data_IF_716795866684
#
_entry.id   IF_716795866684
#
_cell.length_a   1.000
_cell.length_b   1.000
_cell.length_c   1.000
_cell.angle_alpha   90.00
_cell.angle_beta   90.00
_cell.angle_gamma   90.00
#
_symmetry.space_group_name_H-M   'P 1'
#
loop_
_entity.id
_entity.type
_entity.pdbx_description
1 polymer ?
#
# COMPACT_ATOMS: atom_id res chain seq x y z
N UNK A 1 -1.01 -16.22 33.21
CA UNK A 1 -0.90 -14.54 33.27
C UNK A 1 -2.10 -14.00 33.50
N UNK A 2 -2.93 -13.51 34.73
CA UNK A 2 -4.38 -12.80 34.24
C UNK A 2 -4.52 -11.25 33.79
N UNK A 3 -5.69 -10.87 33.48
CA UNK A 3 -5.69 -9.58 32.91
C UNK A 3 -5.20 -8.32 34.57
N UNK A 4 -5.37 -9.35 35.65
CA UNK A 4 -5.04 -8.70 37.11
C UNK A 4 -3.52 -8.41 36.52
N UNK A 5 -2.79 -8.94 36.46
CA UNK A 5 -1.72 -9.21 36.32
C UNK A 5 -0.65 -8.66 35.33
N UNK A 6 -1.29 -8.05 34.28
CA UNK A 6 -1.14 -6.92 33.28
C UNK A 6 -1.45 -5.74 33.44
N UNK A 7 -3.23 -5.60 34.03
CA UNK A 7 -2.72 -3.89 34.80
C UNK A 7 -2.37 -3.96 35.81
N UNK A 8 -1.46 -4.63 36.84
CA UNK A 8 -0.73 -4.54 37.67
C UNK A 8 0.39 -3.91 37.12
N UNK A 9 1.21 -4.52 36.36
CA UNK A 9 2.31 -4.26 35.48
C UNK A 9 2.71 -3.00 34.85
N UNK A 10 1.17 -2.81 34.37
CA UNK A 10 1.09 -1.94 33.10
C UNK A 10 0.98 -0.35 34.18
N UNK A 11 0.07 -0.40 35.47
CA UNK A 11 -0.07 0.88 36.61
C UNK A 11 1.44 0.78 37.10
N UNK A 12 2.09 -0.16 37.74
CA UNK A 12 3.50 -0.16 37.89
C UNK A 12 4.75 0.66 36.70
N UNK A 13 4.58 0.67 35.73
CA UNK A 13 4.97 1.23 34.80
C UNK A 13 5.26 2.22 34.33
N UNK A 14 3.47 2.91 34.77
CA UNK A 14 3.27 4.65 34.22
C UNK A 14 3.37 5.23 35.45
N UNK A 15 3.35 4.65 36.68
CA UNK A 15 3.01 5.42 37.64
C UNK A 15 4.23 6.69 38.32
N UNK A 16 5.51 6.51 37.83
CA UNK A 16 6.48 7.66 37.56
C UNK A 16 6.35 8.99 36.59
N UNK A 17 5.24 8.33 35.70
CA UNK A 17 5.27 9.56 34.02
C UNK A 17 4.91 10.06 34.48
N UNK A 18 5.17 11.62 35.14
CA UNK A 18 5.06 12.62 35.20
C UNK A 18 4.72 13.76 33.74
N UNK A 19 3.65 14.16 33.12
CA UNK A 19 3.86 14.57 32.30
C UNK A 19 4.33 15.74 32.40
N UNK A 20 5.11 16.28 31.62
CA UNK A 20 5.44 17.48 31.13
C UNK A 20 4.45 18.70 31.23
N UNK A 21 4.55 19.54 32.07
CA UNK A 21 3.08 20.45 32.42
C UNK A 21 3.27 21.54 31.03
N UNK A 22 4.07 21.50 30.18
CA UNK A 22 3.98 22.22 28.92
C UNK A 22 3.72 21.48 27.66
N UNK A 23 3.29 20.26 27.51
CA UNK A 23 3.24 19.44 26.63
C UNK A 23 2.04 19.86 25.74
N UNK A 24 1.21 20.10 26.05
CA UNK A 24 0.27 20.38 25.78
C UNK A 24 0.20 21.79 24.86
N UNK A 25 1.23 22.95 25.39
CA UNK A 25 1.70 23.88 24.53
C UNK A 25 2.27 23.59 23.72
N UNK A 26 3.63 22.80 23.53
CA UNK A 26 4.53 22.48 22.95
C UNK A 26 3.56 21.77 21.34
N UNK A 27 2.66 20.96 21.69
CA UNK A 27 1.77 20.52 20.49
C UNK A 27 1.21 21.47 19.99
N UNK A 28 0.46 22.41 20.75
CA UNK A 28 -0.36 23.73 19.96
C UNK A 28 0.76 24.58 19.67
N UNK A 29 1.70 25.18 20.24
CA UNK A 29 2.77 25.98 18.86
C UNK A 29 3.10 24.92 17.72
N UNK A 30 3.38 23.65 18.32
CA UNK A 30 3.60 22.89 16.72
C UNK A 30 2.61 22.68 15.44
N UNK A 31 1.27 22.79 16.04
CA UNK A 31 0.23 23.13 14.84
C UNK A 31 -0.32 24.20 14.48
N UNK A 32 0.21 25.23 15.41
CA UNK A 32 0.16 26.94 14.60
C UNK A 32 0.87 26.73 13.87
N UNK A 33 2.53 26.86 13.34
CA UNK A 33 3.82 26.74 12.85
C UNK A 33 3.44 26.13 11.40
N UNK A 34 2.40 24.69 11.32
CA UNK A 34 2.43 24.04 10.76
C UNK A 34 1.18 24.68 9.78
N UNK A 35 0.07 25.45 9.80
CA UNK A 35 -0.87 25.96 9.12
C UNK A 35 -0.61 27.70 8.95
N UNK A 36 0.47 28.16 9.26
CA UNK A 36 1.17 29.90 9.41
C UNK A 36 2.05 29.26 7.59
N UNK A 37 2.72 27.78 8.55
CA UNK A 37 3.70 27.99 6.59
C UNK A 37 2.45 27.27 5.79
N UNK A 38 1.70 26.61 5.91
CA UNK A 38 0.46 26.49 4.87
C UNK A 38 -0.29 27.23 3.99
N UNK A 39 -0.21 28.50 4.84
CA UNK A 39 -1.43 29.50 3.89
C UNK A 39 -0.44 30.46 3.16
N UNK A 40 0.82 30.45 3.56
CA UNK A 40 1.83 31.48 3.23
C UNK A 40 2.27 30.76 1.69
N UNK A 41 2.10 29.13 1.46
CA UNK A 41 2.38 28.49 0.23
C UNK A 41 0.74 29.00 -0.81
N UNK A 42 -0.29 29.41 -0.25
CA UNK A 42 -1.43 29.49 -0.98
C UNK A 42 -1.53 30.54 -1.13
N UNK A 43 -0.83 31.91 -0.77
CA UNK A 43 -0.83 33.21 -1.35
C UNK A 43 -0.27 33.67 -2.18
N UNK A 44 0.84 33.02 -2.26
CA UNK A 44 2.14 32.77 -3.90
C UNK A 44 1.21 32.11 -5.01
N UNK A 45 0.32 31.80 -5.43
CA UNK A 45 -0.34 30.63 -6.26
C UNK A 45 -1.81 31.08 -7.29
N UNK A 46 -1.73 32.73 -6.93
CA UNK A 46 -2.86 33.67 -7.23
C UNK A 46 -2.85 34.10 -8.54
N UNK A 47 -1.69 34.52 -9.33
CA UNK A 47 -1.48 35.03 -10.66
C UNK A 47 -2.03 34.44 -11.95
N UNK A 48 -2.77 35.21 -12.77
CA UNK A 48 -2.29 34.60 -14.28
C UNK A 48 -3.24 33.29 -14.48
N UNK A 49 -4.58 33.16 -15.09
CA UNK A 49 -4.82 33.00 -16.22
C UNK A 49 -6.55 33.16 -16.34
N UNK A 50 -6.43 33.87 -17.78
CA UNK A 50 -7.91 34.21 -18.01
C UNK A 50 -7.83 34.07 -19.79
N UNK A 51 -9.38 33.30 -19.97
CA UNK A 51 -9.61 32.80 -21.61
C UNK A 51 -9.18 31.20 -22.01
N UNK A 52 -10.70 30.67 -22.20
CA UNK A 52 -12.17 30.92 -22.39
C UNK A 52 -12.53 29.83 -23.35
N UNK A 53 -13.70 29.24 -23.22
CA UNK A 53 -14.51 28.36 -23.64
C UNK A 53 -15.58 27.63 -22.85
N UNK A 54 -16.51 27.98 -22.16
CA UNK A 54 -18.03 28.01 -22.57
C UNK A 54 -18.45 26.45 -22.94
N UNK A 55 -19.46 25.65 -22.30
CA UNK A 55 -20.64 26.14 -21.51
C UNK A 55 -20.29 24.94 -20.39
N UNK A 56 -21.02 25.89 -18.78
CA UNK A 56 -21.32 24.66 -17.86
C UNK A 56 -21.75 25.51 -16.92
N UNK A 57 -23.04 25.25 -16.88
CA UNK A 57 -24.15 25.40 -15.83
C UNK A 57 -23.42 26.12 -14.81
N UNK A 58 -23.25 27.84 -14.32
CA UNK A 58 -22.75 28.45 -13.05
C UNK A 58 -23.65 28.09 -12.18
N UNK A 59 -23.52 27.68 -11.36
CA UNK A 59 -24.21 27.76 -9.94
C UNK A 59 -23.83 29.10 -9.34
N UNK A 60 -23.45 30.24 -9.13
CA UNK A 60 -22.91 30.94 -8.06
C UNK A 60 -24.08 31.12 -7.12
N UNK A 61 -23.28 31.61 -5.89
CA UNK A 61 -24.22 31.82 -4.87
C UNK A 61 -24.48 30.88 -3.27
N UNK A 62 -23.85 30.54 -2.25
CA UNK A 62 -23.58 31.56 -1.37
C UNK A 62 -23.20 30.75 0.13
N UNK A 63 -22.32 30.69 0.78
CA UNK A 63 -21.50 30.34 1.76
C UNK A 63 -22.37 29.03 2.46
N UNK A 64 -21.96 27.74 2.51
CA UNK A 64 -22.35 26.94 3.00
C UNK A 64 -21.79 25.61 2.35
N UNK A 65 -21.47 24.77 3.26
CA UNK A 65 -20.43 23.52 3.07
C UNK A 65 -20.62 23.13 2.02
N UNK A 66 -19.21 22.37 1.11
CA UNK A 66 -18.86 22.27 0.55
C UNK A 66 -19.47 21.08 -0.09
N UNK A 67 -20.40 20.84 -1.28
CA UNK A 67 -21.11 19.69 -1.46
C UNK A 67 -20.50 18.70 -1.79
N UNK A 68 -20.72 17.27 -1.27
CA UNK A 68 -19.95 16.24 -1.03
C UNK A 68 -19.73 15.74 -2.67
N UNK A 69 -18.29 15.06 -3.48
CA UNK A 69 -18.15 14.92 -4.34
C UNK A 69 -18.80 13.83 -5.08
N UNK A 70 -19.64 12.83 -4.07
CA UNK A 70 -21.10 12.13 -4.20
C UNK A 70 -22.65 12.14 -4.97
N UNK A 71 -22.55 13.26 -4.74
CA UNK A 71 -23.92 13.72 -4.77
C UNK A 71 -24.69 13.32 -5.95
N UNK A 72 -23.33 13.13 -7.06
CA UNK A 72 -23.92 12.66 -8.75
C UNK A 72 -23.89 11.16 -8.75
N UNK A 73 -23.66 10.71 -7.84
CA UNK A 73 -23.48 9.04 -8.09
C UNK A 73 -24.90 8.59 -7.05
N UNK A 74 -25.69 9.02 -6.18
CA UNK A 74 -26.74 8.91 -5.22
C UNK A 74 -28.09 9.55 -6.38
N UNK A 75 -27.85 10.78 -6.64
CA UNK A 75 -28.92 11.65 -7.26
C UNK A 75 -28.88 11.51 -8.65
N UNK A 76 -28.38 10.99 -8.98
CA UNK A 76 -27.80 10.67 -10.83
C UNK A 76 -29.17 10.18 -11.68
N UNK A 77 -29.10 10.19 -12.65
CA UNK A 77 -29.36 9.01 -13.80
C UNK A 77 -28.86 7.90 -13.51
N UNK A 78 -29.74 6.93 -14.00
CA UNK A 78 -28.72 5.54 -14.16
C UNK A 78 -28.28 5.24 -15.71
N UNK A 79 -26.99 5.21 -15.84
CA UNK A 79 -26.61 4.99 -16.50
C UNK A 79 -25.73 3.86 -17.45
N UNK A 80 -25.01 3.69 -18.64
CA UNK A 80 -25.30 1.89 -19.39
C UNK A 80 -25.66 1.64 -20.23
N UNK A 81 -25.82 0.60 -20.63
CA UNK A 81 -26.41 0.20 -21.46
C UNK A 81 -27.68 -0.80 -21.27
N UNK A 82 -27.67 -1.35 -20.09
CA UNK A 82 -28.83 -1.78 -19.52
C UNK A 82 -29.64 -0.74 -18.62
N UNK A 83 -29.30 0.27 -18.60
CA UNK A 83 -30.29 2.09 -17.71
C UNK A 83 -31.91 1.25 -18.01
N UNK A 84 -32.32 0.93 -19.14
CA UNK A 84 -33.87 0.90 -19.20
C UNK A 84 -33.84 -0.47 -19.24
N UNK A 85 -33.47 -1.58 -18.80
CA UNK A 85 -33.43 -3.13 -18.30
C UNK A 85 -33.96 -2.79 -16.87
N UNK A 86 -35.24 -2.57 -16.84
CA UNK A 86 -36.42 -2.56 -15.67
C UNK A 86 -36.53 -4.13 -14.99
N UNK A 87 -36.15 -5.03 -15.25
CA UNK A 87 -36.28 -6.49 -14.85
C UNK A 87 -34.59 -6.58 -14.04
N UNK A 88 -33.96 -6.34 -14.97
CA UNK A 88 -32.19 -6.48 -14.54
C UNK A 88 -32.20 -5.11 -12.81
N UNK A 89 -32.53 -3.98 -12.90
CA UNK A 89 -32.49 -3.31 -11.98
C UNK A 89 -32.90 -3.66 -10.89
N UNK A 90 -34.27 -4.04 -10.86
CA UNK A 90 -35.20 -4.78 -10.00
C UNK A 90 -34.21 -5.83 -9.11
N UNK A 91 -33.80 -6.95 -10.03
CA UNK A 91 -32.52 -7.88 -9.45
C UNK A 91 -31.84 -7.24 -9.00
N UNK A 92 -31.07 -6.33 -9.26
CA UNK A 92 -29.68 -5.78 -8.96
C UNK A 92 -30.01 -4.89 -7.86
N UNK A 93 -31.05 -4.67 -7.22
CA UNK A 93 -31.43 -3.81 -6.14
C UNK A 93 -32.23 -4.58 -5.07
N UNK A 94 -32.52 -6.16 -5.48
CA UNK A 94 -32.75 -6.93 -4.40
C UNK A 94 -32.13 -7.90 -3.96
N UNK A 95 -30.52 -7.55 -4.71
CA UNK A 95 -29.16 -8.71 -4.76
C UNK A 95 -28.77 -7.90 -3.82
N UNK A 96 -28.51 -6.44 -3.45
CA UNK A 96 -27.92 -5.69 -2.82
C UNK A 96 -28.60 -5.23 -1.54
N UNK A 97 -30.29 -5.31 -1.26
CA UNK A 97 -31.08 -5.16 0.10
C UNK A 97 -30.14 -6.76 0.49
N UNK A 98 -30.46 -7.87 -0.02
CA UNK A 98 -29.90 -9.33 0.40
C UNK A 98 -28.54 -8.80 1.31
N UNK A 99 -27.54 -8.65 0.15
CA UNK A 99 -26.19 -8.56 0.75
C UNK A 99 -25.61 -7.39 2.00
N UNK A 100 -26.57 -6.07 2.06
CA UNK A 100 -26.33 -5.58 3.17
C UNK A 100 -27.12 -6.30 4.43
N UNK A 101 -27.89 -6.98 4.67
CA UNK A 101 -28.89 -7.59 5.31
C UNK A 101 -29.38 -6.75 6.68
N UNK A 102 -28.90 -6.19 7.91
CA UNK A 102 -29.16 -5.74 8.37
C UNK A 102 -28.58 -3.90 8.61
N UNK A 103 -27.66 -3.90 7.93
CA UNK A 103 -27.06 -2.68 7.77
C UNK A 103 -28.12 -1.21 7.45
N UNK A 104 -28.00 -0.59 8.89
CA UNK A 104 -29.08 0.60 8.75
C UNK A 104 -28.58 1.92 7.13
N UNK A 105 -30.04 1.98 6.25
CA UNK A 105 -29.69 2.46 5.23
C UNK A 105 -30.93 3.40 5.02
N UNK A 106 -30.95 4.54 4.28
CA UNK A 106 -31.65 5.49 4.10
C UNK A 106 -32.34 5.87 2.64
N UNK A 107 -33.28 5.58 2.43
CA UNK A 107 -34.07 5.50 0.96
C UNK A 107 -34.18 4.42 0.31
N UNK A 108 -34.59 4.26 -1.02
CA UNK A 108 -33.89 2.85 -1.73
C UNK A 108 -32.75 2.91 -2.79
N UNK A 109 -31.99 2.14 -3.11
CA UNK A 109 -31.06 1.78 -3.55
C UNK A 109 -31.04 2.68 -4.30
N UNK A 110 -30.03 3.00 -5.20
CA UNK A 110 -30.18 3.92 -6.45
C UNK A 110 -28.97 2.70 -7.65
N UNK A 111 -29.32 2.30 -8.45
CA UNK A 111 -28.31 1.86 -9.40
C UNK A 111 -27.36 3.02 -10.22
N UNK A 112 -26.18 3.38 -9.95
CA UNK A 112 -25.44 4.09 -10.55
C UNK A 112 -25.19 4.01 -11.92
N UNK A 113 -24.85 2.74 -12.56
CA UNK A 113 -24.54 2.19 -13.68
C UNK A 113 -25.25 0.25 -13.68
N UNK A 114 -25.64 0.20 -14.91
CA UNK A 114 -25.66 -0.61 -15.42
C UNK A 114 -25.79 -1.49 -17.04
N UNK A 115 -24.84 -2.34 -17.12
CA UNK A 115 -24.01 -2.86 -18.33
C UNK A 115 -23.68 -4.16 -18.59
N UNK A 116 -23.27 -4.28 -19.69
CA UNK A 116 -22.59 -5.29 -20.00
C UNK A 116 -21.23 -5.02 -20.06
N UNK A 117 -20.75 -6.10 -19.36
CA UNK A 117 -18.78 -5.92 -18.75
C UNK A 117 -18.34 -7.01 -19.61
N UNK A 118 -17.23 -6.85 -20.54
CA UNK A 118 -16.40 -7.47 -21.87
C UNK A 118 -16.19 -8.95 -20.88
N UNK A 119 -16.34 -9.63 -21.01
CA UNK A 119 -16.18 -11.20 -20.54
C UNK A 119 -16.43 -11.87 -19.42
N UNK A 120 -17.40 -10.66 -18.72
CA UNK A 120 -17.54 -11.02 -17.19
C UNK A 120 -19.52 -11.04 -17.15
N UNK A 121 -20.39 -10.47 -18.42
CA UNK A 121 -21.63 -10.82 -18.61
C UNK A 121 -21.83 -8.95 -18.11
N UNK A 122 -23.48 -9.40 -17.55
CA UNK A 122 -23.81 -8.19 -17.18
C UNK A 122 -23.50 -7.58 -15.25
N UNK A 123 -23.39 -6.21 -15.47
CA UNK A 123 -22.25 -5.65 -14.14
C UNK A 123 -23.52 -4.76 -13.67
N UNK A 124 -23.32 -4.23 -12.38
CA UNK A 124 -24.00 -2.79 -12.35
C UNK A 124 -23.02 -2.51 -10.99
N UNK A 125 -23.16 -0.87 -10.96
CA UNK A 125 -22.69 -0.54 -9.44
C UNK A 125 -23.94 0.25 -9.20
N UNK A 126 -23.84 0.01 -7.81
CA UNK A 126 -25.45 0.29 -6.73
C UNK A 126 -24.88 1.36 -5.42
N UNK A 127 -25.89 2.19 -5.31
CA UNK A 127 -25.13 3.18 -4.26
C UNK A 127 -26.36 3.40 -3.75
N UNK A 128 -25.89 3.69 -2.08
CA UNK A 128 -27.47 3.78 -1.30
C UNK A 128 -27.57 4.73 0.14
N UNK A 129 -27.84 5.40 0.51
CA UNK A 129 -27.24 6.47 1.21
C UNK A 129 -27.56 5.46 2.81
N UNK A 130 -26.69 6.06 3.81
CA UNK A 130 -26.58 5.68 5.31
C UNK A 130 -26.93 7.08 5.99
N UNK A 131 -27.43 6.80 6.88
CA UNK A 131 -27.40 7.92 8.46
C UNK A 131 -25.85 7.89 8.51
N UNK A 132 -25.98 9.24 8.51
CA UNK A 132 -24.74 10.12 8.79
C UNK A 132 -23.71 9.64 10.00
N UNK A 133 -22.56 9.38 9.91
CA UNK A 133 -21.65 8.49 10.87
C UNK A 133 -20.19 9.18 11.02
N UNK A 134 -19.88 9.76 11.72
CA UNK A 134 -17.94 9.80 11.94
C UNK A 134 -17.78 8.39 11.54
N UNK A 135 -17.20 8.33 10.79
CA UNK A 135 -16.36 6.77 10.08
C UNK A 135 -15.23 6.85 10.49
N UNK A 136 -14.11 8.07 11.04
CA UNK A 136 -12.74 7.93 11.08
C UNK A 136 -12.64 8.65 12.23
N UNK A 137 -11.16 8.90 12.59
CA UNK A 137 -10.82 9.42 13.96
C UNK A 137 -10.13 11.02 13.15
N UNK A 138 -10.21 11.59 11.67
CA UNK A 138 -10.39 12.09 11.12
C UNK A 138 -11.26 13.31 10.75
N UNK A 139 -12.37 12.74 11.14
CA UNK A 139 -13.87 13.75 11.18
C UNK A 139 -14.00 12.97 9.67
N UNK A 140 -13.93 12.10 9.10
CA UNK A 140 -14.89 12.14 7.92
C UNK A 140 -16.09 11.41 7.65
N UNK A 141 -16.92 12.04 7.07
CA UNK A 141 -18.65 11.46 7.46
C UNK A 141 -18.57 10.24 6.54
N UNK A 142 -19.26 9.01 6.65
CA UNK A 142 -19.66 8.28 5.89
C UNK A 142 -21.17 8.76 5.37
N UNK A 143 -22.23 9.10 4.42
CA UNK A 143 -22.55 9.53 3.52
C UNK A 143 -23.52 8.85 2.97
N UNK A 144 -22.73 7.35 2.58
CA UNK A 144 -23.45 6.44 1.41
C UNK A 144 -22.55 5.01 1.44
N UNK A 145 -23.00 4.22 0.63
CA UNK A 145 -22.57 2.55 0.72
C UNK A 145 -22.68 2.52 -0.98
N UNK A 146 -21.65 2.37 -1.33
CA UNK A 146 -21.38 1.31 -2.91
C UNK A 146 -21.35 -0.25 -2.96
N UNK A 147 -21.66 -0.39 -3.80
CA UNK A 147 -21.24 -2.16 -4.47
C UNK A 147 -21.36 -1.77 -5.98
N UNK A 148 -20.29 -3.04 -6.12
CA UNK A 148 -20.09 -3.55 -7.39
C UNK A 148 -20.77 -4.97 -7.09
N UNK A 149 -21.78 -4.91 -8.31
CA UNK A 149 -22.62 -6.43 -8.63
C UNK A 149 -22.18 -7.06 -9.93
N UNK A 150 -21.44 -8.24 -10.27
CA UNK A 150 -21.26 -8.87 -11.23
C UNK A 150 -22.03 -10.17 -11.48
N UNK A 151 -22.56 -10.30 -12.72
CA UNK A 151 -23.11 -11.43 -13.15
C UNK A 151 -22.43 -12.82 -13.00
N UNK A 152 -23.01 -13.94 -12.40
CA UNK A 152 -22.07 -15.69 -12.42
C UNK A 152 -23.35 -16.52 -12.94
N UNK A 153 -22.69 -17.59 -12.88
CA UNK A 153 -23.29 -19.13 -13.76
C UNK A 153 -24.24 -19.17 -12.68
N UNK A 154 -24.53 -18.37 -11.15
CA UNK A 154 -25.05 -18.86 -9.99
C UNK A 154 -25.95 -17.78 -10.21
N UNK A 155 -26.39 -16.94 -10.79
CA UNK A 155 -26.71 -15.63 -10.60
C UNK A 155 -26.27 -14.39 -10.64
N UNK A 156 -26.62 -12.92 -10.59
CA UNK A 156 -26.10 -11.39 -10.15
C UNK A 156 -25.62 -11.82 -8.60
N UNK A 157 -24.47 -11.03 -8.46
CA UNK A 157 -24.24 -11.30 -6.84
C UNK A 157 -23.11 -9.90 -6.64
N UNK A 158 -23.33 -8.88 -5.04
CA UNK A 158 -22.50 -8.05 -5.13
C UNK A 158 -21.74 -8.70 -4.60
N UNK A 159 -20.52 -7.87 -4.80
CA UNK A 159 -19.06 -8.49 -4.54
C UNK A 159 -18.08 -7.45 -3.86
N UNK A 160 -18.38 -6.21 -3.35
CA UNK A 160 -18.17 -5.38 -2.65
C UNK A 160 -18.73 -4.69 -2.03
N UNK A 161 -18.74 -4.14 -1.22
CA UNK A 161 -19.40 -2.96 0.02
C UNK A 161 -18.38 -1.70 0.55
N UNK A 162 -18.57 -0.79 -0.46
CA UNK A 162 -17.51 0.49 0.31
C UNK A 162 -18.08 1.71 0.54
N UNK A 163 -17.46 2.09 2.28
CA UNK A 163 -18.16 3.22 2.31
C UNK A 163 -17.92 4.70 1.62
N UNK A 164 -18.78 5.11 1.31
CA UNK A 164 -18.68 6.31 1.06
C UNK A 164 -18.53 7.77 1.93
N UNK A 165 -17.24 7.94 1.92
CA UNK A 165 -16.65 8.84 2.59
C UNK A 165 -16.38 10.52 2.01
N UNK A 166 -16.79 11.60 3.17
CA UNK A 166 -15.98 13.10 2.87
C UNK A 166 -15.24 13.13 2.72
N UNK A 167 -14.38 14.06 1.57
CA UNK A 167 -13.10 14.62 1.05
C UNK A 167 -12.18 12.90 1.46
N UNK A 168 -12.65 11.87 0.95
CA UNK A 168 -11.55 10.73 0.61
C UNK A 168 -11.78 10.00 -0.14
N UNK A 169 -10.87 8.86 -1.09
CA UNK A 169 -10.67 7.98 -1.86
C UNK A 169 -11.78 6.87 -1.88
N UNK A 170 -12.93 7.22 -2.64
CA UNK A 170 -13.97 6.04 -2.51
C UNK A 170 -13.10 5.34 -3.83
N UNK A 171 -12.91 3.85 -3.51
CA UNK A 171 -12.79 2.64 -4.69
C UNK A 171 -14.00 2.82 -5.54
N UNK A 172 -13.56 3.50 -6.78
CA UNK A 172 -14.19 3.31 -7.96
C UNK A 172 -13.43 2.26 -9.03
N UNK A 173 -13.07 1.26 -8.56
CA UNK A 173 -12.61 0.23 -9.31
C UNK A 173 -12.94 -1.01 -8.72
N UNK A 174 -13.00 -2.04 -9.69
CA UNK A 174 -13.64 -3.87 -9.07
C UNK A 174 -12.60 -4.67 -10.17
N UNK A 175 -12.13 -6.09 -9.40
CA UNK A 175 -12.00 -6.84 -10.85
C UNK A 175 -12.97 -7.42 -10.98
N UNK A 176 -13.75 -7.68 -11.77
CA UNK A 176 -14.71 -8.70 -12.23
C UNK A 176 -14.05 -10.38 -12.71
N UNK A 177 -15.28 -11.44 -13.20
CA UNK A 177 -14.98 -12.41 -13.55
C UNK A 177 -14.43 -13.71 -12.12
N UNK A 178 -14.68 -14.74 -12.49
CA UNK A 178 -14.21 -15.83 -11.75
C UNK A 178 -12.22 -15.79 -11.56
N UNK A 179 -11.78 -15.38 -12.77
CA UNK A 179 -10.47 -15.50 -12.92
C UNK A 179 -9.99 -13.53 -12.58
N UNK A 180 -10.62 -12.78 -12.27
CA UNK A 180 -9.99 -11.82 -11.79
C UNK A 180 -9.46 -10.77 -12.82
N UNK A 181 -9.87 -11.44 -14.38
CA UNK A 181 -9.34 -10.92 -14.78
C UNK A 181 -10.00 -9.83 -16.06
N UNK A 182 -10.82 -8.96 -15.38
CA UNK A 182 -11.45 -7.99 -16.25
C UNK A 182 -11.67 -6.97 -15.19
N UNK A 183 -11.28 -5.48 -15.27
CA UNK A 183 -11.01 -4.45 -14.72
C UNK A 183 -12.64 -3.78 -15.16
N UNK A 184 -12.80 -2.66 -13.94
CA UNK A 184 -14.16 -1.87 -14.32
C UNK A 184 -13.93 -0.87 -13.27
N UNK A 185 -14.06 0.66 -14.01
CA UNK A 185 -13.90 1.82 -13.64
C UNK A 185 -14.83 2.45 -13.67
N UNK A 186 -15.38 3.00 -12.07
CA UNK A 186 -16.08 4.14 -12.44
C UNK A 186 -15.81 5.57 -12.89
N UNK A 187 -16.59 6.13 -13.33
CA UNK A 187 -15.86 7.78 -13.45
C UNK A 187 -16.32 8.31 -12.16
N UNK A 188 -15.37 8.96 -11.86
CA UNK A 188 -15.29 10.06 -10.39
C UNK A 188 -15.09 11.43 -11.19
N UNK A 189 -15.07 11.83 -12.22
CA UNK A 189 -14.36 13.08 -12.84
C UNK A 189 -13.13 13.06 -12.66
N UNK A 190 -12.05 12.36 -12.37
CA UNK A 190 -10.60 12.83 -11.44
C UNK A 190 -9.61 12.28 -13.02
N UNK A 191 -10.16 11.77 -13.86
CA UNK A 191 -9.65 11.02 -14.83
C UNK A 191 -8.81 10.24 -14.36
N UNK A 192 -9.02 9.00 -14.75
CA UNK A 192 -8.14 7.46 -14.17
C UNK A 192 -7.09 7.05 -15.43
N UNK A 193 -5.77 6.79 -15.12
CA UNK A 193 -5.31 5.94 -15.92
C UNK A 193 -4.62 4.35 -15.24
N UNK A 194 -4.81 3.88 -16.24
CA UNK A 194 -4.01 2.08 -15.77
C UNK A 194 -2.95 2.05 -16.25
N UNK A 195 -2.29 0.89 -15.36
CA UNK A 195 -1.30 0.02 -15.34
C UNK A 195 -1.63 -1.59 -15.78
N UNK A 196 -1.26 -2.12 -16.78
CA UNK A 196 -2.04 -3.65 -16.42
C UNK A 196 -0.74 -4.62 -15.92
N UNK A 197 0.56 -3.77 -15.19
CA UNK A 197 1.91 -4.69 -14.33
C UNK A 197 2.89 -3.61 -14.71
N UNK A 198 3.67 -4.20 -13.82
CA UNK A 198 4.79 -3.00 -13.76
C UNK A 198 6.46 -3.80 -13.98
N UNK A 199 7.39 -3.59 -14.05
CA UNK A 199 8.64 -3.97 -14.03
C UNK A 199 9.68 -3.51 -12.79
N UNK A 200 11.23 -3.39 -13.14
CA UNK A 200 11.84 -3.54 -12.60
C UNK A 200 13.15 -2.31 -13.25
N UNK A 201 13.30 -1.49 -12.97
CA UNK A 201 14.23 -1.07 -13.69
C UNK A 201 15.90 -1.84 -13.09
N UNK A 202 17.76 -1.53 -13.67
CA UNK A 202 18.86 -1.74 -13.22
C UNK A 202 19.07 -2.02 -11.65
N UNK A 203 18.22 -0.56 -11.27
CA UNK A 203 18.57 -0.48 -10.03
C UNK A 203 17.32 -0.54 -9.23
N UNK A 204 16.36 -1.27 -9.09
CA UNK A 204 15.27 -1.86 -8.63
C UNK A 204 13.98 -1.08 -8.54
N UNK A 205 14.40 0.06 -8.93
CA UNK A 205 12.99 1.18 -8.95
C UNK A 205 11.84 0.69 -9.89
N UNK A 206 10.71 1.12 -9.08
CA UNK A 206 9.61 0.05 -10.29
C UNK A 206 9.11 0.91 -11.12
N UNK A 207 9.43 0.81 -12.41
CA UNK A 207 8.47 1.00 -13.37
C UNK A 207 7.14 0.76 -14.10
N UNK A 208 6.38 1.54 -14.63
CA UNK A 208 4.88 1.61 -15.07
C UNK A 208 4.39 2.28 -16.57
N UNK A 209 3.98 1.54 -16.72
CA UNK A 209 3.00 2.41 -18.30
C UNK A 209 1.65 2.69 -18.18
N UNK A 210 1.34 4.03 -17.85
CA UNK A 210 -0.12 4.39 -17.21
C UNK A 210 -0.96 4.65 -18.83
N UNK A 211 -1.98 4.06 -19.07
CA UNK A 211 -2.85 4.60 -20.21
C UNK A 211 -3.97 5.19 -19.74
N UNK A 212 -4.52 6.81 -20.43
CA UNK A 212 -5.53 6.83 -19.86
C UNK A 212 -7.03 5.78 -20.24
N UNK A 213 -7.87 5.79 -19.25
CA UNK A 213 -9.10 5.16 -19.52
C UNK A 213 -10.37 5.70 -20.36
N UNK A 214 -11.09 5.17 -21.14
CA UNK A 214 -12.27 5.72 -21.99
C UNK A 214 -13.71 5.89 -21.24
N UNK A 215 -13.74 6.42 -20.53
CA UNK A 215 -15.02 5.99 -19.90
C UNK A 215 -16.66 6.76 -20.86
N UNK A 216 -16.56 7.26 -21.70
CA UNK A 216 -17.29 7.32 -22.56
C UNK A 216 -17.72 6.23 -23.57
N UNK A 217 -16.92 4.91 -23.93
CA UNK A 217 -17.25 4.20 -24.49
C UNK A 217 -18.47 2.78 -23.49
N UNK A 218 -18.55 3.52 -22.25
CA UNK A 218 -19.46 2.35 -21.37
C UNK A 218 -20.70 3.79 -20.89
N UNK A 219 -20.70 5.20 -21.06
CA UNK A 219 -20.97 6.08 -20.37
C UNK A 219 -20.86 5.78 -18.81
N UNK A 220 -19.71 6.48 -18.62
CA UNK A 220 -19.10 6.82 -17.17
C UNK A 220 -18.69 5.80 -16.16
N UNK A 221 -18.29 4.39 -17.28
CA UNK A 221 -17.39 3.65 -17.48
C UNK A 221 -16.39 2.83 -18.18
N UNK A 222 -15.42 2.59 -17.29
CA UNK A 222 -14.08 2.19 -18.09
C UNK A 222 -14.00 0.94 -17.69
N UNK A 223 -13.84 -0.04 -18.99
CA UNK A 223 -13.24 -1.68 -18.63
C UNK A 223 -11.72 -1.49 -19.44
N UNK A 224 -11.13 -2.36 -18.44
CA UNK A 224 -9.75 -3.40 -19.08
C UNK A 224 -9.60 -4.85 -19.26
N UNK A 225 -9.06 -5.33 -20.23
CA UNK A 225 -8.80 -6.63 -19.60
C UNK A 225 -7.69 -6.50 -18.92
N UNK A 226 -7.39 -7.82 -18.64
CA UNK A 226 -6.13 -7.59 -17.69
C UNK A 226 -5.90 -9.45 -17.34
N UNK A 227 -4.32 -9.45 -17.21
CA UNK A 227 -3.91 -11.25 -16.86
C UNK A 227 -4.77 -11.52 -15.46
N UNK A 228 -5.04 -12.60 -15.54
CA UNK A 228 -5.16 -13.08 -14.30
C UNK A 228 -4.53 -12.63 -12.85
N UNK A 229 -5.83 -12.39 -12.33
CA UNK A 229 -5.00 -11.55 -10.70
C UNK A 229 -5.52 -12.41 -9.58
N UNK A 230 -5.19 -13.77 -9.67
CA UNK A 230 -5.21 -14.65 -8.62
C UNK A 230 -3.82 -14.63 -7.90
N UNK A 231 -3.99 -14.30 -6.37
CA UNK A 231 -2.77 -14.90 -5.56
C UNK A 231 -2.00 -12.88 -5.06
N UNK A 232 -1.98 -12.32 -6.79
CA UNK A 232 -1.57 -11.15 -6.59
C UNK A 232 -1.97 -10.30 -7.77
N UNK A 233 -2.34 -8.94 -7.02
CA UNK A 233 -2.64 -7.90 -7.88
C UNK A 233 -1.53 -7.08 -8.48
N UNK A 234 -1.24 -7.37 -9.83
CA UNK A 234 -0.41 -6.84 -10.82
C UNK A 234 -0.91 -5.14 -11.53
N UNK A 235 -1.76 -4.67 -11.68
CA UNK A 235 -2.77 -3.73 -11.83
C UNK A 235 -2.15 -2.63 -11.23
N UNK A 236 -2.01 -1.50 -11.63
CA UNK A 236 -2.37 0.09 -10.37
C UNK A 236 -3.35 0.93 -11.55
N UNK A 237 -3.76 1.62 -10.60
CA UNK A 237 -5.02 2.86 -10.98
C UNK A 237 -4.31 4.18 -10.58
N UNK A 238 -4.25 5.18 -11.26
CA UNK A 238 -3.63 6.76 -10.92
C UNK A 238 -4.60 7.12 -11.64
N UNK A 239 -4.80 8.51 -10.66
CA UNK A 239 -5.98 9.64 -10.98
C UNK A 239 -4.77 10.57 -11.39
N UNK A 240 -5.65 11.46 -12.63
CA UNK A 240 -4.74 12.80 -13.14
C UNK A 240 -5.12 13.66 -11.93
N UNK A 241 -6.08 13.71 -11.23
CA UNK A 241 -6.49 15.29 -10.42
C UNK A 241 -6.07 14.25 -8.90
N UNK A 242 -5.36 14.85 -8.08
CA UNK A 242 -5.73 14.39 -6.83
C UNK A 242 -7.04 14.66 -5.84
N UNK A 243 -7.44 14.01 -4.93
CA UNK A 243 -8.39 14.13 -4.07
C UNK A 243 -8.32 15.43 -3.37
N UNK A 244 -9.16 15.89 -2.40
CA UNK A 244 -8.61 17.31 -1.40
C UNK A 244 -7.51 16.76 -0.52
N UNK A 245 -7.11 15.69 -0.28
CA UNK A 245 -6.07 15.78 0.22
C UNK A 245 -4.50 15.97 -0.99
N UNK A 246 -4.68 15.70 -1.65
CA UNK A 246 -3.76 15.73 -3.32
C UNK A 246 -3.34 14.23 -3.58
N UNK A 247 -4.03 13.54 -3.25
CA UNK A 247 -3.68 12.15 -3.30
C UNK A 247 -4.23 11.49 -5.02
N UNK A 248 -3.43 10.56 -5.27
CA UNK A 248 -3.99 10.56 -6.67
C UNK A 248 -4.12 8.80 -6.58
N UNK A 249 -4.30 8.51 -5.39
CA UNK A 249 -4.23 6.76 -5.82
C UNK A 249 -6.05 6.72 -5.96
N UNK A 250 -6.16 5.38 -6.44
CA UNK A 250 -7.61 4.96 -6.89
C UNK A 250 -7.78 3.97 -6.00
N UNK A 251 -9.02 3.48 -5.29
CA UNK A 251 -9.25 2.09 -4.45
C UNK A 251 -9.68 1.43 -5.18
N UNK A 252 -9.16 -0.18 -4.76
CA UNK A 252 -10.19 -1.00 -5.63
C UNK A 252 -10.92 -1.77 -4.66
N UNK A 253 -12.09 -1.90 -4.62
CA UNK A 253 -13.32 -2.42 -4.15
C UNK A 253 -13.17 -3.65 -3.44
N UNK A 254 -13.23 -4.75 -4.57
CA UNK A 254 -12.93 -5.93 -3.43
C UNK A 254 -12.01 -6.68 -3.19
N UNK A 255 -11.16 -5.92 -2.82
CA UNK A 255 -9.62 -5.89 -2.16
C UNK A 255 -10.02 -6.76 -0.76
N UNK A 256 -10.50 -6.29 0.07
CA UNK A 256 -11.23 -7.65 0.99
C UNK A 256 -11.13 -8.95 0.87
N UNK A 257 -12.22 -8.71 -0.46
CA UNK A 257 -12.29 -10.52 -0.47
C UNK A 257 -11.34 -11.12 -1.22
N UNK A 258 -10.35 -10.43 -1.94
CA UNK A 258 -8.88 -10.84 -2.28
C UNK A 258 -8.20 -11.52 -1.21
N UNK A 259 -8.05 -10.57 -0.17
CA UNK A 259 -7.25 -11.17 1.23
C UNK A 259 -8.34 -12.34 1.63
N UNK A 260 -7.59 -13.69 1.63
CA UNK A 260 -8.48 -14.67 2.22
C UNK A 260 -8.41 -14.64 3.89
N UNK A 261 -9.61 -14.31 4.28
CA UNK A 261 -10.39 -15.19 5.45
C UNK A 261 -9.12 -14.75 6.72
N UNK A 262 -7.95 -14.70 6.65
CA UNK A 262 -7.33 -14.91 8.13
C UNK A 262 -6.94 -13.24 7.96
N UNK A 263 -7.25 -13.01 9.22
CA UNK A 263 -6.36 -11.66 9.99
C UNK A 263 -5.03 -11.15 9.34
N UNK A 264 -4.83 -10.40 8.51
CA UNK A 264 -4.12 -9.80 8.24
C UNK A 264 -3.03 -10.17 9.09
N UNK A 265 -1.52 -11.21 9.04
CA UNK A 265 -0.59 -11.06 9.66
C UNK A 265 -0.25 -9.49 10.08
N UNK A 266 0.82 -9.26 11.35
CA UNK A 266 1.17 -8.26 11.66
C UNK A 266 1.97 -7.67 10.20
N UNK A 267 1.88 -6.34 9.97
CA UNK A 267 2.46 -5.78 9.09
C UNK A 267 3.99 -6.58 8.93
N UNK A 268 4.33 -7.01 8.24
CA UNK A 268 5.73 -7.68 8.00
C UNK A 268 6.83 -7.29 9.08
N UNK A 269 7.13 -7.41 10.05
CA UNK A 269 8.21 -6.97 10.84
C UNK A 269 9.51 -6.34 9.99
N UNK A 270 10.08 -5.07 10.58
CA UNK A 270 11.18 -4.23 9.85
C UNK A 270 12.04 -4.50 10.93
N UNK A 271 12.75 -5.89 10.28
CA UNK A 271 14.22 -6.08 10.90
C UNK A 271 15.30 -4.94 10.71
N UNK A 272 15.39 -4.49 12.19
CA UNK A 272 16.30 -3.46 12.36
C UNK A 272 17.72 -4.28 12.66
N UNK A 273 18.69 -4.43 12.10
CA UNK A 273 20.16 -5.33 12.09
C UNK A 273 21.40 -4.23 12.32
N UNK A 274 21.31 -3.52 13.57
CA UNK A 274 23.00 -3.26 13.14
C UNK A 274 24.17 -4.02 14.09
N UNK A 275 25.16 -4.43 13.02
CA UNK A 275 26.36 -5.26 13.24
C UNK A 275 27.26 -4.56 13.42
N UNK A 276 27.96 -5.53 14.88
CA UNK A 276 28.86 -5.24 15.11
C UNK A 276 30.04 -4.32 14.32
N UNK A 277 30.62 -3.36 14.80
CA UNK A 277 31.43 -2.56 14.37
C UNK A 277 30.94 -1.45 13.38
N UNK A 278 29.69 -1.31 13.21
CA UNK A 278 29.22 -0.25 12.59
C UNK A 278 29.61 0.91 12.88
N UNK A 279 29.51 1.62 14.35
CA UNK A 279 29.80 2.84 15.14
C UNK A 279 30.90 3.40 14.26
N UNK A 280 32.00 2.86 13.89
CA UNK A 280 33.43 3.24 13.15
C UNK A 280 33.15 4.00 12.30
N UNK A 281 31.72 4.03 11.55
CA UNK A 281 31.22 4.62 10.37
C UNK A 281 30.22 5.09 10.46
N UNK A 282 29.01 4.66 11.39
CA UNK A 282 27.64 5.56 11.91
C UNK A 282 27.95 5.92 13.21
N UNK A 283 27.97 7.24 13.21
CA UNK A 283 27.81 7.71 14.51
C UNK A 283 26.56 8.20 14.65
N UNK A 284 26.96 8.15 16.54
CA UNK A 284 25.25 7.90 16.74
C UNK A 284 23.95 9.17 17.01
N UNK A 285 24.95 10.32 16.66
CA UNK A 285 24.13 11.51 16.71
C UNK A 285 22.73 11.79 16.17
N UNK A 286 22.28 12.91 16.16
CA UNK A 286 21.11 13.26 15.40
C UNK A 286 21.18 14.06 14.12
N UNK A 287 22.50 14.53 13.31
CA UNK A 287 22.54 14.26 12.43
C UNK A 287 22.97 13.13 11.78
N UNK A 288 23.50 12.06 11.72
CA UNK A 288 23.84 11.19 11.62
C UNK A 288 23.21 10.44 11.27
N UNK A 289 21.78 10.29 12.58
CA UNK A 289 20.40 9.45 12.32
C UNK A 289 19.35 10.11 10.99
N UNK A 290 19.38 11.46 10.70
CA UNK A 290 19.27 11.98 9.76
C UNK A 290 19.24 11.97 8.36
N UNK A 291 20.84 11.85 8.37
CA UNK A 291 21.68 11.42 7.45
C UNK A 291 21.34 9.55 6.94
N UNK A 292 21.04 9.02 8.25
CA UNK A 292 20.60 7.37 7.45
C UNK A 292 19.13 7.34 7.07
N UNK A 293 18.68 8.26 7.26
CA UNK A 293 16.76 8.22 6.64
C UNK A 293 17.02 8.27 5.29
N UNK A 294 18.38 8.91 4.25
CA UNK A 294 18.58 8.75 3.14
C UNK A 294 19.21 7.31 2.39
N UNK A 295 19.34 6.43 3.51
CA UNK A 295 19.45 4.75 3.31
C UNK A 295 18.87 3.92 3.45
N UNK A 296 17.46 4.60 3.96
CA UNK A 296 16.25 3.60 3.98
C UNK A 296 15.10 3.98 2.47
N UNK A 297 15.12 3.34 1.57
CA UNK A 297 14.40 2.82 0.63
C UNK A 297 12.95 2.40 1.10
N UNK A 298 12.45 2.54 1.98
CA UNK A 298 11.40 2.48 2.26
C UNK A 298 10.32 3.34 2.67
N UNK A 299 11.01 4.37 2.51
CA UNK A 299 10.32 5.63 2.36
C UNK A 299 10.17 6.68 1.04
N UNK A 300 11.26 5.88 0.15
CA UNK A 300 11.80 6.59 -1.11
C UNK A 300 10.29 5.99 -2.14
N UNK A 301 9.76 7.50 -2.67
CA UNK A 301 8.38 6.63 -3.52
C UNK A 301 8.47 5.99 -4.69
N UNK A 302 9.47 5.53 -5.01
CA UNK A 302 10.69 5.22 -6.47
C UNK A 302 10.63 3.57 -6.56
N UNK A 303 10.88 3.25 -4.85
CA UNK A 303 11.32 1.94 -4.53
C UNK A 303 9.92 0.99 -4.14
N UNK A 304 8.86 2.28 -3.92
CA UNK A 304 7.10 1.60 -4.01
C UNK A 304 6.40 1.87 -4.74
N UNK A 305 5.14 0.37 -4.52
CA UNK A 305 4.67 0.62 -5.81
C UNK A 305 3.17 1.43 -5.47
N UNK A 306 3.28 2.86 -5.27
CA UNK A 306 2.29 3.83 -4.38
C UNK A 306 1.19 3.67 -5.15
N UNK A 307 1.25 3.43 -6.64
CA UNK A 307 -0.51 3.29 -7.16
C UNK A 307 -0.95 2.02 -7.42
N UNK A 308 0.02 0.75 -6.95
CA UNK A 308 -0.67 -0.66 -7.07
C UNK A 308 -0.95 -1.16 -5.62
N UNK A 309 -1.65 -2.66 -5.86
CA UNK A 309 -2.38 -2.64 -4.53
C UNK A 309 -1.86 -3.95 -4.20
N UNK A 310 -1.64 -4.18 -2.73
CA UNK A 310 -1.00 -4.93 -1.84
C UNK A 310 -1.85 -5.63 -1.13
N UNK A 311 -1.99 -7.45 -1.39
CA UNK A 311 -2.98 -7.98 -0.93
C UNK A 311 -2.36 -8.66 0.16
N UNK A 312 -1.04 -9.02 0.18
CA UNK A 312 -0.59 -9.62 1.82
C UNK A 312 0.54 -8.81 2.44
N UNK A 313 0.23 -8.86 3.38
CA UNK A 313 1.32 -7.99 4.03
C UNK A 313 2.76 -8.27 3.98
N UNK A 314 3.56 -7.15 3.51
CA UNK A 314 5.32 -7.06 2.94
C UNK A 314 5.78 -8.71 3.75
N UNK A 315 6.85 -9.20 3.17
CA UNK A 315 7.85 -10.23 3.90
C UNK A 315 8.65 -9.10 4.77
N UNK A 316 9.13 -10.05 5.81
CA UNK A 316 9.59 -9.49 6.85
C UNK A 316 11.12 -8.31 6.32
N UNK A 317 10.97 -7.07 6.48
CA UNK A 317 11.65 -6.18 5.73
C UNK A 317 12.89 -5.90 6.76
N UNK A 318 14.02 -6.59 6.06
CA UNK A 318 15.81 -7.23 5.95
C UNK A 318 15.81 -4.99 6.71
N UNK A 319 16.75 -4.80 7.17
CA UNK A 319 17.80 -3.40 7.37
C UNK A 319 18.79 -3.33 8.08
N UNK A 320 19.89 -4.10 7.47
CA UNK A 320 20.81 -4.23 7.80
C UNK A 320 22.06 -3.32 7.48
N UNK A 321 22.46 -2.58 8.62
CA UNK A 321 23.10 -1.87 8.74
C UNK A 321 24.80 -2.46 8.63
N UNK A 322 25.60 -1.59 8.68
CA UNK A 322 27.44 -2.29 9.10
C UNK A 322 28.22 -1.31 8.55
N UNK A 323 29.48 -1.33 9.23
CA UNK A 323 30.81 -1.16 8.52
C UNK A 323 31.59 -2.04 7.76
N UNK A 324 32.75 -1.89 6.74
CA UNK A 324 33.42 -2.74 6.11
C UNK A 324 34.70 -2.20 7.34
N UNK A 325 35.70 -3.49 7.04
CA UNK A 325 37.15 -3.14 7.46
C UNK A 325 37.62 -1.96 7.03
N UNK A 326 37.06 -1.45 6.35
CA UNK A 326 38.14 -0.24 5.49
C UNK A 326 37.12 1.01 5.67
N UNK A 327 36.58 0.88 6.56
CA UNK A 327 35.42 1.87 7.42
C UNK A 327 34.28 2.40 6.51
N UNK A 328 34.45 2.00 5.52
CA UNK A 328 32.75 2.39 4.49
C UNK A 328 31.80 2.02 5.22
N UNK A 329 30.17 2.85 4.90
CA UNK A 329 29.27 2.46 5.44
C UNK A 329 28.68 1.60 4.56
N UNK A 330 27.79 0.86 5.01
CA UNK A 330 26.87 -0.10 4.02
C UNK A 330 25.60 -0.49 4.52
N UNK A 331 24.61 -0.58 3.70
CA UNK A 331 23.63 -0.94 4.25
C UNK A 331 22.70 -1.96 3.28
N UNK A 332 22.30 -3.24 3.62
CA UNK A 332 21.45 -3.89 3.30
C UNK A 332 19.88 -4.19 3.35
N UNK A 333 19.46 -3.66 2.61
CA UNK A 333 18.01 -3.49 2.40
C UNK A 333 16.87 -4.47 1.53
N UNK A 334 16.05 -5.35 2.39
CA UNK A 334 15.13 -6.04 1.51
C UNK A 334 13.38 -5.36 0.82
N UNK A 335 12.81 -5.09 0.28
CA UNK A 335 11.72 -4.47 -0.36
C UNK A 335 10.51 -5.83 -0.76
N UNK A 336 9.49 -6.03 -0.35
CA UNK A 336 8.37 -6.84 -0.68
C UNK A 336 7.33 -5.54 -1.89
N UNK A 337 7.32 -6.03 -2.97
CA UNK A 337 6.62 -5.30 -4.52
C UNK A 337 5.13 -6.04 -3.84
N UNK A 338 4.06 -5.68 -5.03
CA UNK A 338 2.54 -5.59 -5.06
C UNK A 338 2.76 -7.46 -5.45
N UNK A 339 3.82 -7.74 -6.28
CA UNK A 339 3.58 -8.89 -6.76
C UNK A 339 4.53 -9.90 -5.78
N UNK A 340 4.65 -9.59 -4.21
CA UNK A 340 5.32 -10.80 -2.95
C UNK A 340 6.78 -10.90 -3.38
N UNK A 341 7.21 -10.63 -4.49
CA UNK A 341 8.70 -10.60 -4.73
C UNK A 341 9.55 -10.00 -3.84
N UNK A 342 10.36 -10.13 -3.08
CA UNK A 342 11.27 -9.44 -2.29
C UNK A 342 12.68 -9.29 -3.12
N UNK A 343 12.72 -8.04 -3.10
CA UNK A 343 13.97 -7.16 -4.02
C UNK A 343 15.26 -6.87 -2.21
N UNK A 344 16.03 -7.43 -3.15
CA UNK A 344 17.84 -7.07 -2.35
C UNK A 344 18.37 -5.89 -2.30
N UNK A 345 18.71 -5.31 -2.02
CA UNK A 345 19.33 -3.79 -2.35
C UNK A 345 20.98 -3.97 -1.20
N UNK A 346 21.90 -3.59 -1.85
CA UNK A 346 22.87 -2.50 -1.40
C UNK A 346 23.28 -1.55 -1.32
N UNK A 347 23.13 -0.47 -0.60
CA UNK A 347 24.09 0.73 -1.23
C UNK A 347 25.69 0.44 0.08
N UNK A 348 26.72 0.78 -0.74
CA UNK A 348 27.85 1.01 0.01
C UNK A 348 28.62 2.00 0.19
N UNK A 349 29.43 2.88 0.36
CA UNK A 349 29.79 4.13 0.62
C UNK A 349 28.72 5.52 1.00
N UNK A 350 28.13 5.33 -0.13
CA UNK A 350 26.79 6.04 -0.67
C UNK A 350 25.38 5.42 -0.49
N UNK A 351 24.34 6.23 -0.47
CA UNK A 351 23.21 5.78 0.01
C UNK A 351 22.68 5.42 -1.29
N UNK A 352 23.18 5.51 -2.77
CA UNK A 352 22.70 4.80 -4.08
C UNK A 352 23.23 3.36 -3.96
N UNK A 353 21.32 3.23 -4.35
CA UNK A 353 21.17 2.00 -3.90
C UNK A 353 21.87 1.07 -4.96
N UNK A 354 21.93 -0.07 -5.03
CA UNK A 354 21.88 -1.47 -6.26
C UNK A 354 21.54 -3.15 -6.42
N UNK A 355 19.84 -2.72 -6.98
CA UNK A 355 19.45 -4.70 -6.84
C UNK A 355 20.64 -5.68 -7.22
N UNK A 356 20.53 -6.40 -5.86
CA UNK A 356 21.21 -8.09 -5.81
C UNK A 356 20.39 -8.66 -6.19
N UNK A 357 19.26 -8.87 -7.28
CA UNK A 357 18.44 -10.03 -7.04
C UNK A 357 17.20 -9.71 -6.13
N UNK A 358 16.48 -11.05 -6.41
CA UNK A 358 15.70 -11.35 -5.39
C UNK A 358 15.96 -12.35 -4.34
N UNK A 359 15.36 -12.12 -3.18
CA UNK A 359 15.18 -13.00 -1.64
C UNK A 359 14.16 -13.94 -2.29
N UNK A 360 14.18 -15.69 -1.82
CA UNK A 360 13.26 -16.39 -1.40
C UNK A 360 13.11 -16.26 0.10
N UNK A 361 11.64 -15.87 0.77
CA UNK A 361 11.95 -15.67 2.14
C UNK A 361 11.64 -16.89 2.85
N UNK A 362 11.19 -18.24 1.76
CA UNK A 362 11.28 -19.71 2.35
C UNK A 362 12.72 -20.25 2.33
N UNK A 363 13.36 -19.76 1.68
CA UNK A 363 14.78 -20.50 1.57
C UNK A 363 15.44 -20.63 3.03
N UNK A 364 17.15 -21.37 3.46
CA UNK A 364 17.27 -20.76 5.03
C UNK A 364 17.85 -19.97 4.76
N UNK A 365 18.43 -19.27 3.73
CA UNK A 365 19.31 -17.78 3.85
C UNK A 365 18.48 -16.81 2.81
N UNK A 366 17.51 -16.71 3.42
CA UNK A 366 16.97 -15.63 2.57
C UNK A 366 17.97 -14.07 1.86
N UNK A 367 19.24 -13.82 2.65
CA UNK A 367 19.67 -12.33 2.15
C UNK A 367 21.37 -13.07 2.32
N UNK A 368 21.76 -13.22 0.88
CA UNK A 368 22.91 -13.12 0.81
C UNK A 368 24.03 -12.62 -0.04
N UNK A 369 24.25 -11.26 0.19
CA UNK A 369 24.93 -9.86 -0.37
C UNK A 369 26.34 -10.06 -0.61
N UNK A 370 27.65 -10.32 -1.67
CA UNK A 370 28.63 -9.76 -1.91
C UNK A 370 28.87 -8.99 -2.05
N UNK A 371 29.58 -8.11 -1.01
CA UNK A 371 30.40 -6.81 -1.20
C UNK A 371 31.57 -6.77 -2.23
N UNK A 372 31.39 -5.45 -2.65
CA UNK A 372 32.30 -5.59 -4.21
C UNK A 372 33.66 -5.25 -3.69
N UNK A 373 34.87 -5.59 -4.13
CA UNK A 373 36.18 -5.68 -3.84
C UNK A 373 36.57 -6.04 -2.48
N UNK A 374 36.17 -7.62 -2.55
CA UNK A 374 36.79 -8.58 -1.42
C UNK A 374 36.35 -8.02 0.37
N UNK A 375 35.11 -7.10 0.24
CA UNK A 375 35.10 -6.63 1.49
C UNK A 375 33.74 -7.33 2.26
N UNK A 376 33.70 -8.69 1.63
CA UNK A 376 33.13 -9.53 2.53
C UNK A 376 32.06 -10.01 2.06
N UNK A 377 30.69 -11.13 2.73
CA UNK A 377 29.56 -11.19 2.22
C UNK A 377 28.58 -11.30 3.01
N UNK A 378 27.48 -10.10 3.32
CA UNK A 378 26.13 -10.26 4.35
C UNK A 378 25.58 -11.16 3.97
N UNK A 379 25.06 -11.69 4.80
CA UNK A 379 24.23 -12.56 5.16
C UNK A 379 22.84 -12.59 6.49
N UNK A 380 21.99 -12.86 5.89
CA UNK A 380 20.57 -12.91 7.04
C UNK A 380 19.90 -13.96 7.08
N UNK A 381 19.17 -14.64 8.33
CA UNK A 381 18.06 -15.29 8.02
C UNK A 381 17.80 -15.55 9.85
N UNK A 382 16.03 -14.93 9.74
CA UNK A 382 15.35 -14.55 10.77
C UNK A 382 15.50 -15.63 12.24
N UNK A 383 16.03 -15.33 13.16
CA UNK A 383 15.79 -16.27 14.78
C UNK A 383 16.56 -17.05 14.13
N UNK A 384 17.59 -17.55 13.19
CA UNK A 384 18.55 -18.65 12.79
C UNK A 384 19.82 -18.51 13.75
N UNK A 385 20.29 -19.66 14.28
CA UNK A 385 21.68 -19.63 14.70
C UNK A 385 22.70 -19.97 13.24
N UNK A 386 23.71 -19.18 13.00
CA UNK A 386 24.61 -19.95 12.11
C UNK A 386 26.17 -20.02 12.06
N UNK A 387 26.15 -20.47 10.56
CA UNK A 387 27.84 -20.96 11.64
C UNK A 387 28.67 -20.82 10.01
N UNK A 388 29.44 -20.41 9.78
CA UNK A 388 30.22 -20.23 8.04
C UNK A 388 31.58 -21.05 8.12
N UNK A 389 32.06 -20.92 7.06
CA UNK A 389 33.24 -21.63 6.72
C UNK A 389 33.94 -21.31 5.71
N UNK A 390 35.24 -21.37 5.84
CA UNK A 390 36.11 -20.61 4.69
C UNK A 390 37.26 -21.55 3.88
N UNK A 391 38.02 -21.37 3.49
CA UNK A 391 39.17 -22.35 2.61
C UNK A 391 39.36 -23.15 3.36
N UNK A 392 39.15 -23.13 4.65
CA UNK A 392 39.57 -24.94 5.43
C UNK A 392 38.66 -25.71 6.27
N UNK A 393 38.14 -26.06 7.01
CA UNK A 393 37.88 -27.52 7.57
C UNK A 393 37.05 -26.76 8.43
N UNK A 394 37.08 -26.00 9.10
CA UNK A 394 36.35 -25.82 10.53
C UNK A 394 35.44 -24.90 10.48
N UNK A 395 34.29 -24.97 10.79
CA UNK A 395 32.80 -24.01 11.30
C UNK A 395 33.23 -23.19 11.91
N UNK A 396 33.23 -21.55 11.62
CA UNK A 396 33.17 -20.84 12.75
C UNK A 396 31.77 -19.81 13.14
N UNK A 397 31.68 -19.46 14.02
CA UNK A 397 30.09 -19.11 14.82
C UNK A 397 30.05 -17.67 13.95
N UNK A 398 28.97 -17.34 13.67
CA UNK A 398 28.25 -15.85 13.48
C UNK A 398 27.33 -15.54 14.85
N UNK A 399 27.98 -14.13 15.07
CA UNK A 399 27.13 -13.57 16.16
C UNK A 399 25.87 -13.09 15.24
N UNK A 400 24.60 -14.06 16.26
CA UNK A 400 23.20 -13.85 15.43
C UNK A 400 22.73 -13.82 14.45
N UNK A 401 21.72 -13.46 13.98
CA UNK A 401 20.87 -13.86 12.77
C UNK A 401 21.47 -13.16 11.58
N UNK A 402 22.44 -12.26 11.59
CA UNK A 402 22.56 -11.67 10.56
C UNK A 402 24.29 -10.96 10.86
N UNK A 403 25.04 -10.84 9.93
CA UNK A 403 26.24 -11.14 9.94
C UNK A 403 27.34 -10.16 8.69
N UNK A 404 28.13 -9.78 8.47
CA UNK A 404 29.34 -9.13 7.52
C UNK A 404 30.24 -10.39 7.91
N UNK A 405 30.46 -11.34 6.76
CA UNK A 405 31.39 -12.94 6.79
C UNK A 405 32.55 -12.18 6.31
N UNK A 406 33.94 -12.73 6.34
CA UNK A 406 34.94 -12.59 5.12
C UNK A 406 34.50 -12.84 4.54
N UNK A 407 35.46 -12.61 2.97
CA UNK A 407 35.10 -12.87 1.81
C UNK A 407 35.99 -13.98 1.02
N UNK A 408 36.40 -14.66 2.35
CA UNK A 408 36.54 -16.27 2.25
C UNK A 408 35.73 -16.75 2.25
N UNK A 409 34.72 -16.44 2.75
CA UNK A 409 33.43 -17.51 3.19
C UNK A 409 33.14 -18.16 2.00
N UNK A 410 32.97 -19.24 2.13
CA UNK A 410 32.24 -20.21 0.78
C UNK A 410 30.92 -20.48 1.03
N UNK A 411 30.57 -21.08 2.39
CA UNK A 411 29.58 -21.79 2.71
C UNK A 411 28.78 -21.44 4.35
N UNK A 412 27.71 -21.19 4.11
CA UNK A 412 27.24 -20.65 5.67
C UNK A 412 26.13 -22.43 5.95
N UNK A 413 26.38 -22.69 7.62
CA UNK A 413 25.61 -23.62 8.06
C UNK A 413 24.12 -23.01 8.97
N UNK A 414 23.13 -23.21 8.64
CA UNK A 414 21.67 -22.12 9.14
C UNK A 414 21.10 -23.10 9.85
N UNK A 415 20.74 -22.79 11.02
CA UNK A 415 19.91 -24.05 12.05
C UNK A 415 18.77 -22.95 12.65
N UNK A 416 17.58 -22.96 11.91
CA UNK A 416 16.37 -22.62 12.09
C UNK A 416 15.08 -23.44 13.02
N UNK A 417 14.71 -22.58 14.23
CA UNK A 417 13.98 -23.56 15.26
C UNK A 417 12.57 -24.17 14.06
N UNK A 418 12.16 -25.31 14.31
CA UNK A 418 11.04 -26.25 13.58
C UNK A 418 11.72 -26.73 11.90
N UNK A 419 13.00 -26.35 11.75
CA UNK A 419 13.20 -27.00 10.43
C UNK A 419 15.05 -27.64 10.19
N UNK A 420 14.91 -28.13 8.96
CA UNK A 420 15.91 -28.59 9.11
C UNK A 420 17.27 -28.15 8.79
N UNK A 421 18.39 -28.55 9.54
CA UNK A 421 19.50 -28.08 9.25
C UNK A 421 20.00 -28.07 7.87
N UNK A 422 20.36 -26.75 6.93
CA UNK A 422 21.08 -26.59 5.92
C UNK A 422 22.70 -26.11 5.79
N UNK A 423 23.04 -26.28 4.74
CA UNK A 423 24.14 -25.80 4.51
C UNK A 423 23.97 -25.08 2.86
N UNK A 424 24.17 -23.86 3.02
CA UNK A 424 23.93 -23.16 2.05
C UNK A 424 25.77 -22.47 1.06
N UNK A 425 25.68 -22.68 0.14
CA UNK A 425 26.44 -21.87 -0.52
C UNK A 425 26.56 -20.46 -1.06
N UNK A 426 28.16 -20.04 -0.52
CA UNK A 426 27.61 -18.11 -0.37
C UNK A 426 28.36 -17.47 -2.16
N UNK A 427 27.93 -16.68 -2.76
CA UNK A 427 28.18 -16.27 -4.13
C UNK A 427 30.14 -16.20 -4.28
N UNK A 428 30.25 -16.49 -5.36
CA UNK A 428 32.14 -16.95 -5.20
C UNK A 428 32.72 -15.14 -5.69
#
# INVERSE_FOLDING_TARGET
MTDTDIRTALAHATGDLRTPPDLLDRVHQGGRRRVVRRRALLAAGLATVTAGSAAGVLLRGGGDGDAPVASPLLDGETRGDLRGDAAFLAEARAVWAAHLGGIPVRGEPHVVWAGLAPHAGRAAVIAQRVPQRVASPAGQISYGLMGFLEQTTAGLRAISLEEMLTGAVNAPAVLLAPQRNVLMVLDDGRGIRYSPGFGYDPDGTITRTFTPLDFRVHDGVAFAATATQRGSIQIALRADRGDTHGDRTVGLANRSALMSGETPPDAGARLLRPLPGREKAWPRDAAAEREAARWDLSGQEEFNDRYGYRLQPPAATWFIRGATFDRRRFVVQTLTATDGRSRVYLSLGTPAPVLQGFADPGAPLPVRVRLPGLRGVVVASEGARMRYRARGPGWLPVAGDAALLPAAATEVEVDRPGTARAVVGLPG
#
